data_IF_683389689852
#
_entry.id   IF_683389689852
#
_cell.length_a   1.000
_cell.length_b   1.000
_cell.length_c   1.000
_cell.angle_alpha   90.00
_cell.angle_beta   90.00
_cell.angle_gamma   90.00
#
_symmetry.space_group_name_H-M   'P 1'
#
loop_
_entity.id
_entity.type
_entity.pdbx_description
1 polymer ?
#
# COMPACT_ATOMS: atom_id res chain seq x y z
N UNK A 1 9.43 -10.17 -15.33
CA UNK A 1 9.56 -9.67 -13.65
C UNK A 1 11.51 -9.26 -13.63
N UNK A 2 12.23 -10.74 -13.44
CA UNK A 2 13.82 -10.64 -13.00
C UNK A 2 14.64 -9.97 -14.01
N UNK A 3 14.30 -10.54 -14.93
CA UNK A 3 15.01 -9.88 -16.44
C UNK A 3 14.87 -8.09 -16.58
N UNK A 4 13.38 -7.85 -16.34
CA UNK A 4 13.42 -6.52 -15.89
C UNK A 4 13.46 -5.45 -15.01
N UNK A 5 13.88 -6.18 -13.81
CA UNK A 5 14.85 -5.38 -12.54
C UNK A 5 16.39 -5.68 -12.92
N UNK A 6 16.30 -6.03 -14.06
CA UNK A 6 18.26 -6.61 -13.80
C UNK A 6 18.88 -7.62 -13.15
N UNK A 7 17.68 -7.92 -12.53
CA UNK A 7 17.88 -9.07 -11.37
C UNK A 7 18.36 -10.61 -11.88
N UNK A 8 19.04 -11.18 -11.89
CA UNK A 8 19.75 -12.69 -12.27
C UNK A 8 19.22 -13.67 -11.31
N UNK A 9 19.38 -13.09 -10.42
CA UNK A 9 18.55 -13.77 -9.48
C UNK A 9 18.02 -13.11 -7.87
N UNK A 10 17.61 -13.64 -7.23
CA UNK A 10 16.81 -13.08 -5.37
C UNK A 10 17.15 -13.71 -4.39
N UNK A 11 18.39 -13.33 -3.88
CA UNK A 11 18.87 -13.72 -2.28
C UNK A 11 18.51 -12.78 -1.58
N UNK A 12 18.06 -13.45 -0.08
CA UNK A 12 17.53 -12.72 0.77
C UNK A 12 19.07 -11.81 1.16
N UNK A 13 19.86 -12.42 1.37
CA UNK A 13 21.21 -11.54 1.46
C UNK A 13 21.74 -10.44 0.85
N UNK A 14 21.43 -11.02 -0.67
CA UNK A 14 21.73 -9.58 -1.53
C UNK A 14 20.47 -8.90 -2.13
N UNK A 15 19.27 -9.14 -1.50
CA UNK A 15 18.25 -7.68 -1.75
C UNK A 15 18.07 -6.60 -1.24
N UNK A 16 19.19 -6.67 0.02
CA UNK A 16 18.93 -5.01 0.22
C UNK A 16 20.15 -4.12 -0.84
N UNK A 17 21.57 -4.60 -0.62
CA UNK A 17 21.85 -4.30 -1.72
C UNK A 17 21.81 -3.61 -3.33
N UNK A 18 20.45 -4.57 -3.57
CA UNK A 18 19.40 -4.31 -4.72
C UNK A 18 18.35 -3.31 -4.85
N UNK A 19 17.71 -3.16 -3.68
CA UNK A 19 17.24 -1.75 -3.42
C UNK A 19 17.55 -0.08 -3.80
N UNK A 20 18.92 -0.60 -3.42
CA UNK A 20 19.66 0.84 -3.20
C UNK A 20 20.00 1.12 -4.84
N UNK A 21 19.66 0.02 -5.62
CA UNK A 21 20.14 0.13 -7.17
C UNK A 21 18.89 -0.10 -8.21
N UNK A 22 17.95 -0.40 -7.54
CA UNK A 22 16.39 -0.47 -8.29
C UNK A 22 15.73 0.57 -8.06
N UNK A 23 15.58 1.14 -9.40
CA UNK A 23 14.46 2.46 -9.24
C UNK A 23 13.14 2.26 -8.94
N UNK A 24 13.01 3.21 -8.13
CA UNK A 24 11.43 2.92 -7.15
C UNK A 24 10.31 2.70 -7.94
N UNK A 25 10.03 3.63 -9.15
CA UNK A 25 9.12 3.48 -9.66
C UNK A 25 8.83 1.86 -10.32
N UNK A 26 10.16 1.18 -10.61
CA UNK A 26 10.32 -0.05 -11.31
C UNK A 26 9.52 -1.10 -9.88
N UNK A 27 9.78 -0.56 -8.56
CA UNK A 27 9.16 -1.29 -7.34
C UNK A 27 7.96 -1.01 -7.17
N UNK A 28 7.60 0.13 -7.39
CA UNK A 28 6.20 0.10 -7.11
C UNK A 28 5.32 -0.39 -7.97
N UNK A 29 5.75 -0.25 -9.41
CA UNK A 29 5.17 -1.04 -10.77
C UNK A 29 4.80 -2.39 -10.07
N UNK A 30 5.90 -3.16 -9.72
CA UNK A 30 6.25 -4.48 -9.33
C UNK A 30 4.86 -4.81 -8.34
N UNK A 31 4.79 -4.22 -7.49
CA UNK A 31 3.93 -4.39 -5.86
C UNK A 31 2.65 -4.09 -6.92
N UNK A 32 2.28 -3.32 -7.83
CA UNK A 32 1.20 -2.93 -8.27
C UNK A 32 0.65 -4.14 -9.22
N UNK A 33 1.41 -4.88 -9.69
CA UNK A 33 0.92 -5.76 -10.50
C UNK A 33 0.97 -7.23 -9.66
N UNK A 34 1.58 -7.59 -9.11
CA UNK A 34 1.43 -8.11 -7.62
C UNK A 34 0.03 -8.37 -7.16
N UNK A 35 -0.43 -6.82 -7.18
CA UNK A 35 -1.57 -6.88 -5.83
C UNK A 35 -2.58 -6.94 -6.97
N UNK A 36 -2.25 -6.49 -8.55
CA UNK A 36 -3.51 -6.65 -9.86
C UNK A 36 -3.81 -8.01 -9.60
N UNK A 37 -2.44 -8.64 -10.10
CA UNK A 37 -2.75 -10.35 -10.55
C UNK A 37 -3.42 -10.81 -8.73
N UNK A 38 -2.99 -10.80 -7.27
CA UNK A 38 -3.74 -10.82 -6.40
C UNK A 38 -5.61 -11.10 -6.52
N UNK A 39 -5.91 -9.73 -6.70
CA UNK A 39 -6.88 -9.33 -6.98
C UNK A 39 -7.84 -10.34 -8.17
N UNK A 40 -7.25 -10.22 -9.03
CA UNK A 40 -7.84 -11.13 -10.21
C UNK A 40 -7.89 -12.57 -9.70
N UNK A 41 -7.04 -13.34 -8.89
CA UNK A 41 -7.40 -14.47 -8.47
C UNK A 41 -8.51 -14.56 -7.51
N UNK A 42 -9.17 -13.14 -7.39
CA UNK A 42 -10.10 -13.02 -6.05
C UNK A 42 -11.22 -12.05 -6.88
N UNK A 43 -11.36 -12.06 -8.00
CA UNK A 43 -12.37 -11.38 -8.57
C UNK A 43 -13.64 -11.21 -7.80
N UNK A 44 -13.75 -12.55 -8.18
CA UNK A 44 -15.44 -13.19 -7.70
C UNK A 44 -15.68 -13.66 -6.55
N UNK A 45 -14.39 -12.83 -5.24
CA UNK A 45 -14.98 -13.24 -4.20
C UNK A 45 -16.07 -12.08 -3.89
N UNK A 46 -16.72 -12.87 -2.64
CA UNK A 46 -17.80 -11.80 -2.24
C UNK A 46 -18.08 -12.51 -0.85
N UNK A 47 -18.53 -11.54 -0.42
CA UNK A 47 -19.23 -11.90 1.11
C UNK A 47 -20.42 -12.01 1.11
N UNK A 48 -21.14 -12.89 1.36
CA UNK A 48 -22.51 -13.70 1.33
C UNK A 48 -23.58 -12.51 1.07
N UNK A 49 -23.80 -11.99 2.34
CA UNK A 49 -24.53 -10.69 2.61
C UNK A 49 -24.20 -9.31 2.41
N UNK A 50 -22.48 -9.56 2.50
CA UNK A 50 -21.95 -7.44 2.29
C UNK A 50 -21.63 -7.70 0.79
N UNK A 51 -21.45 -8.48 0.02
CA UNK A 51 -21.03 -8.26 -1.19
C UNK A 51 -19.34 -8.25 -1.44
N UNK A 52 -18.93 -7.06 -2.26
CA UNK A 52 -16.96 -6.52 -2.56
C UNK A 52 -17.37 -5.66 -0.76
N UNK A 53 -15.85 -6.34 -0.23
CA UNK A 53 -15.73 -5.31 1.13
C UNK A 53 -14.34 -5.56 0.86
N UNK A 54 -14.44 -3.74 1.01
CA UNK A 54 -12.83 -3.36 1.30
C UNK A 54 -12.40 -2.79 3.11
N UNK A 55 -11.53 -3.34 3.60
CA UNK A 55 -10.90 -2.90 4.91
C UNK A 55 -10.04 -1.71 4.45
N UNK A 56 -10.16 -0.37 4.47
CA UNK A 56 -9.25 0.91 4.91
C UNK A 56 -8.48 1.10 6.36
N UNK A 57 -7.50 1.01 6.23
CA UNK A 57 -6.31 1.45 6.95
C UNK A 57 -5.29 2.52 6.70
N UNK A 58 -5.05 2.80 8.29
CA UNK A 58 -3.37 3.96 7.68
C UNK A 58 -3.01 3.63 9.10
N UNK A 59 -0.94 3.73 8.81
CA UNK A 59 -0.16 3.38 9.30
C UNK A 59 0.85 4.30 9.31
N UNK A 60 1.17 4.76 10.49
CA UNK A 60 2.29 5.81 10.44
C UNK A 60 3.87 4.65 10.54
N UNK A 61 4.60 5.02 9.76
CA UNK A 61 6.15 4.86 9.92
C UNK A 61 7.08 6.15 10.67
N UNK A 62 7.78 6.31 11.34
CA UNK A 62 8.35 7.38 11.93
C UNK A 62 9.62 6.90 11.36
N UNK A 63 10.51 7.75 11.15
CA UNK A 63 11.78 7.88 10.36
C UNK A 63 13.17 8.75 11.22
N UNK A 64 14.26 8.25 11.28
CA UNK A 64 15.28 9.06 11.46
C UNK A 64 15.86 10.18 11.08
N UNK A 65 15.68 11.48 12.04
CA UNK A 65 16.82 12.56 11.60
C UNK A 65 17.33 12.53 10.57
N UNK A 66 18.12 12.00 10.45
CA UNK A 66 19.18 11.18 9.11
C UNK A 66 18.61 11.16 7.90
N UNK A 67 18.86 11.24 7.03
CA UNK A 67 18.40 11.07 5.37
C UNK A 67 17.54 10.83 5.03
N UNK A 68 16.53 11.70 5.33
CA UNK A 68 14.85 11.67 5.03
C UNK A 68 14.30 12.92 4.82
N UNK A 69 14.84 13.50 3.76
CA UNK A 69 14.33 14.89 2.91
C UNK A 69 12.90 14.80 2.99
N UNK A 70 12.44 13.42 2.13
CA UNK A 70 11.00 13.53 1.55
C UNK A 70 9.94 13.16 2.34
N UNK A 71 9.86 12.46 3.61
CA UNK A 71 8.90 12.55 4.70
C UNK A 71 9.64 13.46 5.26
N UNK A 72 9.59 14.57 5.28
CA UNK A 72 9.65 15.95 6.34
C UNK A 72 8.33 16.40 6.99
N UNK A 73 8.05 16.34 8.00
CA UNK A 73 7.16 16.95 8.92
C UNK A 73 7.59 18.37 9.70
N UNK A 74 8.76 18.05 10.52
CA UNK A 74 9.20 18.99 11.57
C UNK A 74 11.02 18.61 11.61
N UNK A 75 11.80 19.76 12.02
CA UNK A 75 13.13 19.67 12.29
C UNK A 75 13.51 18.16 12.95
N UNK A 76 12.61 17.76 13.84
CA UNK A 76 12.82 16.11 14.69
C UNK A 76 11.92 15.43 14.43
N UNK A 77 11.14 15.29 13.23
CA UNK A 77 9.78 14.70 13.36
C UNK A 77 9.76 14.36 11.50
N UNK A 78 10.27 12.84 11.16
CA UNK A 78 9.66 12.68 9.89
C UNK A 78 9.12 11.61 9.68
N UNK A 79 7.94 11.38 8.95
CA UNK A 79 6.82 10.51 9.25
C UNK A 79 6.23 10.20 7.45
N UNK A 80 6.40 8.80 7.20
CA UNK A 80 5.50 8.18 6.16
C UNK A 80 4.27 7.89 6.66
N UNK A 81 3.05 8.43 5.99
CA UNK A 81 1.52 7.60 6.13
C UNK A 81 1.54 6.46 4.88
N UNK A 82 1.64 5.65 5.35
CA UNK A 82 1.08 4.07 4.59
C UNK A 82 -0.12 4.05 4.62
N UNK A 83 -1.32 4.09 3.97
CA UNK A 83 -2.76 3.61 3.75
C UNK A 83 -2.71 2.20 2.42
N UNK A 84 -3.83 1.69 3.27
CA UNK A 84 -3.97 0.51 2.42
C UNK A 84 -5.31 -0.17 2.63
N UNK A 85 -5.87 -0.09 1.28
CA UNK A 85 -7.12 -0.93 0.91
C UNK A 85 -6.91 -2.03 0.39
N UNK A 86 -7.38 -2.82 1.45
CA UNK A 86 -7.26 -4.37 1.32
C UNK A 86 -8.60 -5.17 1.21
N UNK A 87 -9.08 -5.51 -0.25
CA UNK A 87 -9.46 -6.64 -0.39
C UNK A 87 -9.99 -8.00 0.58
N UNK A 88 -11.56 -7.70 0.82
CA UNK A 88 -11.71 -9.08 1.80
C UNK A 88 -12.19 -10.39 1.22
N UNK A 89 -11.82 -11.52 1.15
CA UNK A 89 -12.64 -12.92 0.46
C UNK A 89 -12.95 -13.42 1.55
N UNK A 90 -12.23 -13.32 2.80
CA UNK A 90 -13.28 -14.30 3.98
C UNK A 90 -12.50 -13.61 5.19
N UNK A 91 -13.29 -14.09 6.29
CA UNK A 91 -12.73 -13.72 7.67
C UNK A 91 -11.04 -13.60 7.92
N UNK A 92 -10.65 -14.73 7.06
CA UNK A 92 -8.91 -14.97 7.40
C UNK A 92 -8.01 -14.57 5.77
N UNK A 93 -8.80 -13.86 4.93
CA UNK A 93 -8.35 -14.12 3.65
C UNK A 93 -8.31 -12.27 3.02
N UNK A 94 -7.46 -11.89 2.90
CA UNK A 94 -7.45 -10.57 2.07
C UNK A 94 -5.98 -10.53 1.39
N UNK A 95 -6.50 -9.26 0.05
CA UNK A 95 -5.57 -9.08 -0.86
C UNK A 95 -5.20 -7.44 -0.52
N UNK A 96 -4.06 -6.98 -1.24
CA UNK A 96 -3.85 -5.65 -1.24
C UNK A 96 -4.45 -5.10 -2.86
N UNK A 97 -5.34 -3.98 -2.51
CA UNK A 97 -5.85 -3.51 -3.83
C UNK A 97 -5.21 -2.92 -3.85
N UNK A 98 -4.78 -1.64 -2.95
CA UNK A 98 -4.28 -0.12 -3.22
C UNK A 98 -3.81 0.35 -2.60
N UNK A 99 -2.73 1.25 -2.66
CA UNK A 99 -1.93 1.91 -1.36
C UNK A 99 -1.56 2.80 -1.78
N UNK A 100 -1.96 3.93 -0.34
CA UNK A 100 -1.14 5.74 -1.04
C UNK A 100 0.03 5.61 0.33
N UNK A 101 1.10 6.54 -0.25
CA UNK A 101 2.11 6.55 0.92
C UNK A 101 2.32 8.26 0.60
N UNK A 102 2.50 8.56 1.81
CA UNK A 102 2.27 10.22 1.72
C UNK A 102 3.15 10.62 3.01
N UNK A 103 3.55 12.21 3.04
CA UNK A 103 3.93 12.36 4.22
C UNK A 103 3.19 12.69 5.13
N UNK A 104 3.75 12.52 6.26
CA UNK A 104 2.31 12.37 7.83
C UNK A 104 1.69 13.47 8.22
N UNK A 105 2.07 14.53 7.24
CA UNK A 105 1.23 15.31 7.75
C UNK A 105 -0.15 15.60 6.87
N UNK A 106 -0.56 14.59 5.38
CA UNK A 106 -1.37 14.22 4.88
C UNK A 106 -2.46 13.56 5.69
N UNK A 107 -3.68 14.28 5.42
CA UNK A 107 -4.89 13.78 6.45
C UNK A 107 -5.16 12.69 5.79
N UNK A 108 -5.98 11.71 6.60
CA UNK A 108 -6.78 10.24 6.04
C UNK A 108 -8.04 10.66 5.37
N UNK A 109 -8.61 11.89 5.47
CA UNK A 109 -9.84 12.05 4.73
C UNK A 109 -9.64 13.65 3.85
N UNK A 110 -8.20 13.50 3.22
CA UNK A 110 -7.79 13.94 1.63
C UNK A 110 -8.86 13.63 0.84
N UNK A 111 -8.90 14.64 -0.01
CA UNK A 111 -9.49 14.09 -1.01
C UNK A 111 -8.84 13.00 -2.51
N UNK A 112 -7.90 13.57 -2.59
CA UNK A 112 -7.17 12.84 -3.14
C UNK A 112 -6.54 11.39 -3.03
N UNK A 113 -6.13 11.41 -1.56
CA UNK A 113 -5.73 10.19 -0.73
C UNK A 113 -7.56 9.35 -1.12
N UNK A 114 -8.48 9.84 -0.77
CA UNK A 114 -9.85 8.91 -0.66
C UNK A 114 -9.76 8.34 -1.88
N UNK A 115 -9.89 9.26 -2.70
CA UNK A 115 -10.01 8.98 -4.23
C UNK A 115 -8.92 8.08 -4.95
N UNK A 116 -7.83 7.62 -4.40
CA UNK A 116 -6.73 6.54 -4.85
C UNK A 116 -6.86 5.82 -3.87
N UNK A 117 -7.66 5.91 -2.77
CA UNK A 117 -7.91 4.87 -2.19
C UNK A 117 -9.24 3.85 -2.43
N UNK A 118 -10.19 4.38 -2.64
CA UNK A 118 -11.49 3.41 -3.27
C UNK A 118 -11.54 4.20 -4.49
N UNK A 119 -11.97 2.45 -5.26
CA UNK A 119 -12.89 2.65 -6.22
C UNK A 119 -14.31 3.20 -6.49
N UNK A 120 -14.26 3.83 -7.90
CA UNK A 120 -16.10 3.83 -7.75
C UNK A 120 -16.73 3.05 -8.07
N UNK A 121 -16.55 1.90 -8.20
CA UNK A 121 -17.19 0.59 -8.11
C UNK A 121 -17.97 -0.18 -6.91
N UNK A 122 -18.86 -0.70 -7.12
CA UNK A 122 -19.66 -1.62 -6.30
C UNK A 122 -18.81 -2.32 -4.57
N UNK A 123 -17.44 -1.54 -4.46
CA UNK A 123 -16.97 -1.72 -3.20
C UNK A 123 -17.16 -1.39 -1.89
N UNK A 124 -18.02 -2.02 -1.03
CA UNK A 124 -17.81 -1.45 0.57
C UNK A 124 -17.02 -1.34 1.35
N UNK A 125 -16.71 0.06 1.29
CA UNK A 125 -15.40 0.09 1.86
C UNK A 125 -15.52 0.47 3.58
N UNK A 126 -14.90 -0.06 4.51
CA UNK A 126 -14.88 -0.03 5.76
C UNK A 126 -13.88 0.49 6.51
N UNK A 127 -14.00 1.63 6.90
CA UNK A 127 -12.49 2.55 7.10
C UNK A 127 -12.59 2.76 8.88
N UNK A 128 -10.91 1.74 9.80
CA UNK A 128 -10.78 2.08 10.56
C UNK A 128 -10.91 3.42 11.22
N UNK A 129 -11.75 4.10 12.14
CA UNK A 129 -11.55 5.23 12.31
C UNK A 129 -10.82 5.75 13.22
N UNK A 130 -10.11 4.60 13.91
CA UNK A 130 -9.84 4.62 15.41
C UNK A 130 -10.82 4.77 16.06
N UNK A 131 -11.05 3.79 17.87
CA UNK A 131 -11.75 4.17 18.83
C UNK A 131 -11.37 5.53 19.03
N UNK A 132 -12.07 6.48 19.38
CA UNK A 132 -11.59 7.87 20.16
C UNK A 132 -11.26 7.48 21.96
#
# INVERSE_FOLDING_TARGET
MQRWLGLSSIRASSLHRKLERLPTESLQELCHQAAKKLATMYCDASLQSLGRLAAVDSSMVTLGSKRAEWPYVSKDFHAIKLRLSLGLVNETTSYPLRTVLSTAVVSDNDDEVLAALVEPSDVTCDFDRGAK
#
